data_IF_924432059650
#
_entry.id   IF_924432059650
#
_cell.length_a   1.000
_cell.length_b   1.000
_cell.length_c   1.000
_cell.angle_alpha   90.00
_cell.angle_beta   90.00
_cell.angle_gamma   90.00
#
_symmetry.space_group_name_H-M   'P 1'
#
loop_
_entity.id
_entity.type
_entity.pdbx_description
1 polymer ?
2 non-polymer ?
3 non-polymer ?
4 non-polymer ?
5 non-polymer ?
6 water ?
#
# COMPACT_ATOMS: atom_id res chain seq x y z
N UNK A 15 -1.18 1.67 30.87
CA UNK A 15 -2.29 2.38 31.49
C UNK A 15 -1.75 3.41 32.46
N UNK A 16 -0.96 4.34 31.92
CA UNK A 16 -0.12 5.27 32.70
C UNK A 16 1.06 4.53 33.33
N UNK A 17 1.09 3.19 33.24
CA UNK A 17 2.29 2.46 33.62
C UNK A 17 3.35 2.48 32.53
N UNK A 18 3.02 3.05 31.38
CA UNK A 18 3.83 2.90 30.17
C UNK A 18 4.33 4.27 29.70
N UNK A 19 5.63 4.33 29.40
CA UNK A 19 6.23 5.47 28.71
C UNK A 19 6.14 6.75 29.52
N UNK A 20 6.26 6.62 30.83
CA UNK A 20 6.74 7.74 31.61
C UNK A 20 8.27 7.68 31.66
N UNK A 21 8.89 8.80 32.01
CA UNK A 21 10.34 8.95 31.97
C UNK A 21 10.87 8.76 30.54
N UNK A 22 10.13 9.32 29.58
CA UNK A 22 10.59 9.48 28.20
C UNK A 22 11.05 10.93 27.98
N UNK A 23 12.07 11.32 28.74
CA UNK A 23 12.45 12.72 28.82
C UNK A 23 12.93 13.26 27.47
N UNK A 24 13.69 12.46 26.74
CA UNK A 24 14.22 12.87 25.44
C UNK A 24 13.67 11.92 24.38
N UNK A 25 14.26 11.96 23.21
CA UNK A 25 13.95 10.96 22.20
C UNK A 25 12.86 11.40 21.25
N UNK A 26 12.69 10.58 20.22
CA UNK A 26 12.00 11.00 19.02
C UNK A 26 11.19 9.83 18.48
N UNK A 27 10.11 10.14 17.75
CA UNK A 27 9.15 9.12 17.36
C UNK A 27 8.74 9.37 15.91
N UNK A 28 8.69 8.29 15.12
CA UNK A 28 8.33 8.36 13.71
C UNK A 28 7.22 7.37 13.39
N UNK A 29 6.43 7.73 12.38
CA UNK A 29 5.41 6.85 11.80
C UNK A 29 6.09 6.06 10.69
N UNK A 30 5.90 4.72 10.70
CA UNK A 30 6.31 3.85 9.60
C UNK A 30 5.05 3.36 8.91
N UNK A 31 4.96 3.57 7.60
CA UNK A 31 3.84 3.08 6.78
C UNK A 31 4.39 2.13 5.73
N UNK A 32 3.94 0.89 5.74
CA UNK A 32 4.39 -0.08 4.76
C UNK A 32 3.20 -0.55 3.94
N UNK A 33 3.37 -0.64 2.62
CA UNK A 33 2.32 -1.29 1.84
C UNK A 33 2.64 -2.77 1.61
N UNK A 34 3.55 -3.33 2.40
CA UNK A 34 3.80 -4.77 2.44
C UNK A 34 3.74 -5.25 3.89
N UNK A 35 2.68 -5.98 4.22
CA UNK A 35 2.60 -6.59 5.53
C UNK A 35 3.61 -7.73 5.68
N UNK A 36 3.96 -8.41 4.58
CA UNK A 36 5.04 -9.39 4.62
C UNK A 36 6.34 -8.78 5.08
N UNK A 37 6.64 -7.57 4.61
CA UNK A 37 7.85 -6.91 5.09
C UNK A 37 7.79 -6.67 6.58
N UNK A 38 6.63 -6.27 7.11
CA UNK A 38 6.57 -6.09 8.54
C UNK A 38 6.74 -7.42 9.28
N UNK A 39 6.16 -8.50 8.73
CA UNK A 39 6.34 -9.79 9.39
C UNK A 39 7.81 -10.15 9.45
N UNK A 40 8.55 -9.82 8.40
CA UNK A 40 9.97 -10.11 8.39
C UNK A 40 10.72 -9.23 9.39
N UNK A 41 10.30 -7.97 9.53
CA UNK A 41 10.85 -7.08 10.56
C UNK A 41 10.69 -7.69 11.95
N UNK A 42 9.50 -8.20 12.24
CA UNK A 42 9.23 -8.75 13.55
C UNK A 42 10.06 -10.02 13.76
N UNK A 43 10.28 -10.79 12.69
CA UNK A 43 11.00 -12.03 12.82
C UNK A 43 12.50 -11.80 13.03
N UNK A 44 13.08 -10.82 12.35
CA UNK A 44 14.53 -10.65 12.40
C UNK A 44 14.99 -9.34 13.06
N UNK A 45 14.08 -8.52 13.57
CA UNK A 45 14.41 -7.25 14.24
C UNK A 45 15.28 -6.34 13.36
N UNK A 46 14.80 -6.07 12.13
CA UNK A 46 15.47 -5.19 11.19
C UNK A 46 14.41 -4.43 10.41
N UNK A 47 14.82 -3.32 9.81
CA UNK A 47 13.91 -2.57 8.97
C UNK A 47 14.70 -1.83 7.90
N UNK A 48 13.99 -1.37 6.87
CA UNK A 48 14.55 -0.54 5.81
C UNK A 48 13.43 0.36 5.33
N UNK A 49 13.72 1.65 5.15
CA UNK A 49 12.75 2.60 4.63
C UNK A 49 13.13 3.00 3.20
N UNK A 50 12.47 4.03 2.67
CA UNK A 50 12.90 4.62 1.42
C UNK A 50 14.28 5.24 1.60
N UNK A 51 14.84 5.75 0.50
CA UNK A 51 16.14 6.41 0.59
C UNK A 51 16.06 7.67 1.45
N UNK A 52 15.08 8.54 1.17
CA UNK A 52 14.94 9.74 1.99
C UNK A 52 14.44 9.41 3.41
N UNK A 53 13.65 8.35 3.56
CA UNK A 53 13.22 7.95 4.89
C UNK A 53 14.37 7.42 5.73
N UNK A 54 15.24 6.59 5.13
CA UNK A 54 16.40 6.09 5.85
C UNK A 54 17.29 7.24 6.30
N UNK A 55 17.44 8.25 5.46
CA UNK A 55 18.28 9.39 5.80
C UNK A 55 17.70 10.17 6.98
N UNK A 56 16.37 10.33 7.05
CA UNK A 56 15.75 11.01 8.18
C UNK A 56 15.95 10.22 9.46
N UNK A 57 15.65 8.93 9.44
CA UNK A 57 15.83 8.10 10.62
C UNK A 57 17.29 8.03 11.04
N UNK A 58 18.20 8.00 10.05
CA UNK A 58 19.63 7.94 10.35
C UNK A 58 20.07 9.17 11.12
N UNK A 59 19.62 10.35 10.66
CA UNK A 59 19.95 11.61 11.34
C UNK A 59 19.36 11.68 12.74
N UNK A 60 18.12 11.21 12.92
CA UNK A 60 17.56 11.25 14.27
C UNK A 60 18.32 10.34 15.21
N UNK A 61 18.66 9.14 14.74
CA UNK A 61 19.38 8.19 15.59
C UNK A 61 20.77 8.71 15.95
N UNK A 62 21.51 9.18 14.94
CA UNK A 62 22.87 9.67 15.16
C UNK A 62 22.87 10.90 16.07
N UNK A 63 22.01 11.89 15.78
CA UNK A 63 21.97 13.11 16.58
C UNK A 63 21.52 12.84 18.00
N UNK A 64 20.79 11.75 18.24
CA UNK A 64 20.44 11.39 19.60
C UNK A 64 21.68 10.99 20.40
N UNK A 65 22.71 10.48 19.71
CA UNK A 65 24.00 10.12 20.31
C UNK A 65 23.82 9.20 21.52
N UNK A 66 22.76 8.40 21.50
CA UNK A 66 22.46 7.47 22.57
C UNK A 66 21.74 8.06 23.76
N UNK A 67 21.45 9.37 23.75
CA UNK A 67 20.83 10.01 24.91
C UNK A 67 19.37 9.60 25.12
N UNK A 68 18.69 9.10 24.10
CA UNK A 68 17.29 8.75 24.22
C UNK A 68 16.82 7.79 23.15
N UNK A 69 15.60 7.28 23.29
CA UNK A 69 15.10 6.30 22.31
C UNK A 69 14.53 6.97 21.08
N UNK A 70 14.68 6.29 19.95
CA UNK A 70 13.94 6.60 18.72
C UNK A 70 12.89 5.51 18.58
N UNK A 71 11.61 5.89 18.64
CA UNK A 71 10.56 4.89 18.50
C UNK A 71 9.93 4.98 17.10
N UNK A 72 9.44 3.84 16.63
CA UNK A 72 8.78 3.73 15.34
C UNK A 72 7.39 3.15 15.54
N UNK A 73 6.39 3.84 15.02
CA UNK A 73 4.99 3.40 15.12
C UNK A 73 4.62 2.81 13.77
N UNK A 74 4.39 1.50 13.72
CA UNK A 74 4.20 0.78 12.45
C UNK A 74 2.71 0.69 12.10
N UNK A 75 2.40 0.84 10.81
CA UNK A 75 1.04 0.64 10.31
C UNK A 75 1.10 0.19 8.85
N UNK A 76 0.29 -0.80 8.53
CA UNK A 76 0.15 -1.26 7.13
C UNK A 76 -0.84 -0.36 6.41
N UNK A 77 -0.42 0.22 5.28
CA UNK A 77 -1.26 1.08 4.47
C UNK A 77 -2.61 0.42 4.18
N UNK A 78 -3.69 1.17 4.40
CA UNK A 78 -5.02 0.68 4.11
C UNK A 78 -5.62 -0.22 5.15
N UNK A 79 -4.88 -0.57 6.21
CA UNK A 79 -5.34 -1.60 7.13
C UNK A 79 -6.31 -1.05 8.17
N UNK A 80 -6.29 0.23 8.41
CA UNK A 80 -7.15 0.85 9.39
C UNK A 80 -6.70 0.68 10.83
N UNK A 81 -5.47 0.21 11.06
CA UNK A 81 -4.98 0.03 12.41
C UNK A 81 -3.46 0.11 12.45
N UNK A 82 -2.93 0.53 13.58
CA UNK A 82 -1.50 0.43 13.81
C UNK A 82 -1.21 -0.98 14.26
N UNK A 83 0.00 -1.49 13.97
CA UNK A 83 0.27 -2.89 14.25
C UNK A 83 1.39 -3.12 15.26
N UNK A 84 2.15 -2.09 15.60
CA UNK A 84 2.94 -2.16 16.82
C UNK A 84 3.99 -1.08 16.86
N UNK A 85 4.93 -1.27 17.80
CA UNK A 85 5.94 -0.27 18.15
C UNK A 85 7.28 -0.98 18.24
N UNK A 86 8.32 -0.34 17.69
CA UNK A 86 9.68 -0.83 17.83
C UNK A 86 10.62 0.36 18.03
N UNK A 87 11.78 0.07 18.61
CA UNK A 87 12.81 1.08 18.82
C UNK A 87 13.97 0.88 17.87
N UNK A 88 14.43 1.96 17.26
CA UNK A 88 15.63 1.91 16.46
C UNK A 88 16.83 1.51 17.32
N UNK A 89 17.63 0.57 16.84
CA UNK A 89 18.75 0.05 17.63
C UNK A 89 20.08 0.15 16.91
N UNK A 90 20.16 0.89 15.80
CA UNK A 90 21.39 1.01 15.03
C UNK A 90 21.23 2.08 13.97
N UNK A 91 22.37 2.62 13.56
CA UNK A 91 22.39 3.48 12.39
C UNK A 91 22.08 2.68 11.14
N UNK A 92 21.90 3.38 10.04
CA UNK A 92 21.53 2.78 8.77
C UNK A 92 22.78 2.32 8.02
N UNK A 93 22.81 1.05 7.66
CA UNK A 93 23.84 0.51 6.78
C UNK A 93 23.29 0.52 5.37
N UNK A 94 23.91 1.30 4.48
CA UNK A 94 23.36 1.48 3.15
C UNK A 94 23.82 0.44 2.15
N UNK A 95 24.90 -0.29 2.44
CA UNK A 95 25.44 -1.27 1.48
C UNK A 95 25.24 -2.68 2.07
N UNK A 96 24.14 -3.32 1.68
CA UNK A 96 23.75 -4.61 2.23
C UNK A 96 23.20 -5.49 1.13
N UNK A 97 22.84 -6.71 1.51
CA UNK A 97 22.37 -7.70 0.55
C UNK A 97 21.11 -7.18 -0.13
N UNK A 98 21.06 -7.30 -1.45
CA UNK A 98 19.90 -6.82 -2.19
C UNK A 98 18.80 -7.87 -2.23
N UNK A 99 17.58 -7.39 -2.47
CA UNK A 99 16.46 -8.26 -2.70
C UNK A 99 15.98 -9.05 -1.51
N UNK A 100 16.20 -8.57 -0.28
CA UNK A 100 15.68 -9.28 0.88
C UNK A 100 14.24 -8.90 1.21
N UNK A 101 13.76 -7.78 0.71
CA UNK A 101 12.40 -7.38 1.01
C UNK A 101 11.46 -7.77 -0.14
N UNK A 102 10.19 -7.39 0.00
CA UNK A 102 9.14 -7.78 -0.93
C UNK A 102 9.45 -7.32 -2.35
N UNK A 103 10.19 -6.22 -2.46
CA UNK A 103 10.62 -5.64 -3.73
C UNK A 103 12.06 -5.19 -3.60
N UNK A 104 12.72 -5.06 -4.74
CA UNK A 104 14.15 -4.76 -4.78
C UNK A 104 14.47 -3.31 -4.45
N UNK A 105 13.51 -2.39 -4.60
CA UNK A 105 13.74 -0.96 -4.36
C UNK A 105 14.14 -0.62 -2.92
N UNK A 106 14.02 -1.54 -1.97
CA UNK A 106 14.38 -1.26 -0.58
C UNK A 106 15.84 -1.67 -0.38
N UNK A 107 16.72 -0.67 -0.23
CA UNK A 107 18.15 -0.89 -0.09
C UNK A 107 18.62 -0.40 1.26
N UNK A 108 19.33 -1.26 2.00
CA UNK A 108 19.87 -0.89 3.30
C UNK A 108 19.13 -1.58 4.44
N UNK A 109 19.61 -1.32 5.65
CA UNK A 109 19.12 -2.04 6.83
C UNK A 109 19.54 -1.28 8.08
N UNK A 110 18.67 -1.27 9.09
CA UNK A 110 19.05 -0.94 10.45
C UNK A 110 18.33 -1.88 11.41
N UNK A 111 18.93 -2.06 12.58
CA UNK A 111 18.35 -2.90 13.60
C UNK A 111 17.23 -2.18 14.33
N UNK A 112 16.25 -2.96 14.78
CA UNK A 112 15.16 -2.48 15.62
C UNK A 112 14.93 -3.53 16.70
N UNK A 113 14.16 -3.16 17.70
CA UNK A 113 13.71 -4.08 18.72
C UNK A 113 12.23 -3.86 18.89
N UNK A 114 11.43 -4.86 18.54
CA UNK A 114 9.99 -4.72 18.67
C UNK A 114 9.58 -4.79 20.12
N UNK A 115 8.68 -3.90 20.50
CA UNK A 115 8.21 -3.73 21.86
C UNK A 115 6.77 -4.19 22.00
N UNK A 116 5.89 -3.71 21.13
CA UNK A 116 4.53 -4.20 21.03
C UNK A 116 4.27 -4.68 19.61
N UNK A 117 3.62 -5.84 19.49
CA UNK A 117 3.01 -6.30 18.24
C UNK A 117 1.53 -6.49 18.54
N UNK A 118 0.71 -5.52 18.16
CA UNK A 118 -0.71 -5.60 18.43
C UNK A 118 -1.43 -4.64 17.51
N UNK A 119 -2.65 -5.01 17.11
CA UNK A 119 -3.45 -4.15 16.26
C UNK A 119 -4.26 -3.20 17.11
N UNK A 120 -4.06 -1.91 16.86
CA UNK A 120 -4.78 -0.84 17.54
C UNK A 120 -5.56 -0.12 16.47
N UNK A 121 -6.90 -0.15 16.50
CA UNK A 121 -7.70 0.54 15.48
C UNK A 121 -7.42 2.04 15.41
N UNK A 122 -7.51 2.59 14.20
CA UNK A 122 -7.31 4.03 14.01
C UNK A 122 -8.32 4.86 14.79
N UNK A 123 -9.49 4.29 15.07
CA UNK A 123 -10.48 4.97 15.90
C UNK A 123 -9.89 5.43 17.24
N UNK A 124 -8.96 4.66 17.79
CA UNK A 124 -8.40 4.96 19.11
C UNK A 124 -7.38 6.08 19.07
N UNK A 125 -6.84 6.40 17.90
CA UNK A 125 -5.75 7.35 17.75
C UNK A 125 -6.09 8.58 16.96
N UNK A 126 -7.19 8.57 16.20
CA UNK A 126 -7.46 9.61 15.21
C UNK A 126 -7.73 10.98 15.82
N UNK A 127 -7.94 11.05 17.13
CA UNK A 127 -8.17 12.33 17.79
C UNK A 127 -6.88 12.94 18.33
N UNK A 128 -5.74 12.46 17.85
CA UNK A 128 -4.43 13.07 18.11
C UNK A 128 -3.94 13.73 16.82
N UNK A 129 -3.69 15.03 16.87
CA UNK A 129 -3.36 15.78 15.67
C UNK A 129 -1.92 16.30 15.77
N UNK A 130 -1.29 16.45 14.62
CA UNK A 130 0.14 16.77 14.56
C UNK A 130 0.30 18.24 14.19
N UNK A 131 0.79 19.04 15.15
CA UNK A 131 0.94 20.46 14.86
C UNK A 131 2.01 20.72 13.82
N UNK A 132 2.92 19.76 13.62
CA UNK A 132 3.93 19.84 12.57
C UNK A 132 3.46 19.29 11.23
N UNK A 133 2.23 18.79 11.12
CA UNK A 133 1.71 18.30 9.85
C UNK A 133 0.34 18.92 9.56
N UNK A 134 0.26 20.25 9.67
CA UNK A 134 -0.98 21.00 9.38
C UNK A 134 -2.14 20.57 10.26
N UNK A 135 -1.86 20.15 11.50
CA UNK A 135 -2.88 19.71 12.43
C UNK A 135 -3.64 18.47 11.93
N UNK A 136 -3.06 17.71 11.01
CA UNK A 136 -3.73 16.51 10.52
C UNK A 136 -3.69 15.41 11.58
N UNK A 137 -4.70 14.53 11.59
CA UNK A 137 -4.67 13.39 12.52
C UNK A 137 -3.42 12.56 12.33
N UNK A 138 -2.95 11.95 13.41
CA UNK A 138 -1.72 11.15 13.32
C UNK A 138 -1.95 9.91 12.47
N UNK A 139 -3.20 9.45 12.37
CA UNK A 139 -3.60 8.31 11.55
C UNK A 139 -3.60 8.63 10.06
N UNK A 140 -3.35 9.89 9.69
CA UNK A 140 -3.33 10.34 8.30
C UNK A 140 -1.91 10.69 7.87
N UNK A 141 -0.92 10.06 8.50
CA UNK A 141 0.48 10.35 8.23
C UNK A 141 1.03 9.47 7.11
N UNK A 142 2.04 10.00 6.42
CA UNK A 142 2.83 9.24 5.48
C UNK A 142 4.05 8.63 6.20
N UNK A 143 4.78 7.78 5.48
CA UNK A 143 5.95 7.11 6.03
C UNK A 143 7.00 8.12 6.48
N UNK A 144 7.59 7.84 7.65
CA UNK A 144 8.63 8.63 8.37
C UNK A 144 8.19 10.06 8.70
N UNK A 145 6.89 10.31 8.80
CA UNK A 145 6.40 11.52 9.47
C UNK A 145 6.83 11.52 10.93
N UNK A 146 7.58 12.56 11.34
CA UNK A 146 7.95 12.66 12.75
C UNK A 146 6.76 13.14 13.56
N UNK A 147 6.67 12.66 14.79
CA UNK A 147 5.57 12.95 15.70
C UNK A 147 6.12 13.83 16.84
N UNK A 148 5.53 15.00 17.11
CA UNK A 148 6.00 15.79 18.26
C UNK A 148 5.93 15.01 19.56
N UNK A 149 6.91 15.24 20.43
CA UNK A 149 7.14 14.33 21.56
C UNK A 149 5.90 14.17 22.43
N UNK A 150 5.15 15.25 22.67
CA UNK A 150 4.01 15.13 23.57
C UNK A 150 2.86 14.36 22.94
N UNK A 151 2.69 14.46 21.62
CA UNK A 151 1.67 13.67 20.94
C UNK A 151 2.09 12.21 20.84
N UNK A 152 3.38 11.99 20.65
CA UNK A 152 3.91 10.63 20.59
C UNK A 152 3.65 9.90 21.90
N UNK A 153 3.89 10.58 23.02
CA UNK A 153 3.64 9.96 24.32
C UNK A 153 2.18 9.53 24.45
N UNK A 154 1.26 10.35 23.97
CA UNK A 154 -0.15 9.97 23.97
C UNK A 154 -0.38 8.73 23.10
N UNK A 155 0.26 8.69 21.93
CA UNK A 155 0.04 7.56 21.04
C UNK A 155 0.60 6.29 21.66
N UNK A 156 1.85 6.35 22.13
CA UNK A 156 2.50 5.17 22.69
C UNK A 156 1.70 4.60 23.86
N UNK A 157 1.12 5.47 24.69
CA UNK A 157 0.38 5.00 25.85
C UNK A 157 -0.93 4.35 25.45
N UNK A 158 -1.63 4.89 24.45
CA UNK A 158 -2.85 4.26 23.97
C UNK A 158 -2.54 2.87 23.42
N UNK A 159 -1.48 2.77 22.61
CA UNK A 159 -1.11 1.48 22.05
C UNK A 159 -0.77 0.49 23.16
N UNK A 160 0.09 0.91 24.08
CA UNK A 160 0.54 0.06 25.18
C UNK A 160 -0.63 -0.57 25.95
N UNK A 161 -1.64 0.23 26.29
CA UNK A 161 -2.71 -0.23 27.16
C UNK A 161 -3.91 -0.81 26.41
N UNK A 162 -3.99 -0.63 25.09
CA UNK A 162 -5.17 -1.09 24.36
C UNK A 162 -5.38 -2.59 24.54
N UNK A 163 -6.64 -2.98 24.74
CA UNK A 163 -7.00 -4.37 24.97
C UNK A 163 -8.23 -4.71 24.14
N UNK A 164 -8.22 -5.88 23.52
CA UNK A 164 -9.30 -6.39 22.66
C UNK A 164 -10.69 -6.22 23.27
N UNK B 14 6.74 3.70 -38.53
CA UNK B 14 5.60 2.99 -39.07
C UNK B 14 4.28 3.25 -38.36
N UNK B 15 3.60 2.18 -37.93
CA UNK B 15 2.33 2.34 -37.27
C UNK B 15 1.98 1.07 -36.49
N UNK B 16 1.23 1.27 -35.41
CA UNK B 16 0.64 0.18 -34.66
C UNK B 16 -0.84 0.52 -34.52
N UNK B 17 -1.68 -0.17 -35.30
CA UNK B 17 -3.12 0.01 -35.27
C UNK B 17 -3.84 -1.12 -34.55
N UNK B 18 -3.12 -1.89 -33.73
CA UNK B 18 -3.75 -3.06 -33.13
C UNK B 18 -4.94 -2.66 -32.28
N UNK B 19 -4.71 -1.77 -31.32
CA UNK B 19 -5.75 -1.46 -30.35
C UNK B 19 -6.86 -0.61 -30.94
N UNK B 20 -6.55 0.26 -31.91
CA UNK B 20 -7.58 1.07 -32.56
C UNK B 20 -8.71 0.24 -33.17
N UNK B 21 -8.46 -1.03 -33.50
CA UNK B 21 -9.48 -1.90 -34.07
C UNK B 21 -9.94 -2.88 -33.01
N UNK B 22 -10.78 -2.38 -32.09
CA UNK B 22 -11.52 -3.24 -31.19
C UNK B 22 -12.74 -2.48 -30.68
N UNK B 23 -13.94 -3.03 -30.90
CA UNK B 23 -15.17 -2.38 -30.44
C UNK B 23 -15.88 -3.22 -29.38
N UNK B 24 -15.16 -4.13 -28.72
CA UNK B 24 -15.72 -4.94 -27.66
C UNK B 24 -14.68 -5.09 -26.55
N UNK B 25 -15.14 -5.05 -25.31
CA UNK B 25 -14.25 -5.14 -24.18
C UNK B 25 -14.56 -4.05 -23.17
N UNK B 26 -14.26 -4.34 -21.91
CA UNK B 26 -14.45 -3.39 -20.82
C UNK B 26 -13.19 -3.38 -19.96
N UNK B 27 -12.89 -2.23 -19.37
CA UNK B 27 -11.60 -2.01 -18.73
C UNK B 27 -11.84 -1.30 -17.40
N UNK B 28 -11.16 -1.77 -16.35
CA UNK B 28 -11.33 -1.24 -14.99
C UNK B 28 -9.97 -0.94 -14.40
N UNK B 29 -9.89 0.16 -13.64
CA UNK B 29 -8.72 0.42 -12.81
C UNK B 29 -8.84 -0.40 -11.53
N UNK B 30 -7.75 -1.06 -11.13
CA UNK B 30 -7.65 -1.75 -9.85
C UNK B 30 -6.65 -0.98 -9.02
N UNK B 31 -7.09 -0.49 -7.86
CA UNK B 31 -6.25 0.23 -6.90
C UNK B 31 -6.12 -0.65 -5.66
N UNK B 32 -4.90 -1.14 -5.39
CA UNK B 32 -4.68 -2.00 -4.24
C UNK B 32 -3.84 -1.28 -3.20
N UNK B 33 -4.18 -1.45 -1.93
CA UNK B 33 -3.28 -0.93 -0.92
C UNK B 33 -2.03 -1.77 -0.73
N UNK B 34 -2.00 -3.02 -1.22
CA UNK B 34 -1.06 -4.04 -0.76
C UNK B 34 -0.21 -4.59 -1.90
N UNK B 35 1.11 -4.44 -1.78
CA UNK B 35 1.99 -5.12 -2.72
C UNK B 35 1.93 -6.64 -2.53
N UNK B 36 1.62 -7.09 -1.32
CA UNK B 36 1.48 -8.52 -1.08
C UNK B 36 0.30 -9.11 -1.85
N UNK B 37 -0.82 -8.37 -1.95
CA UNK B 37 -1.95 -8.83 -2.76
C UNK B 37 -1.54 -8.95 -4.22
N UNK B 38 -0.83 -7.95 -4.77
CA UNK B 38 -0.32 -8.02 -6.14
C UNK B 38 0.53 -9.28 -6.35
N UNK B 39 1.49 -9.52 -5.44
CA UNK B 39 2.33 -10.71 -5.56
C UNK B 39 1.52 -12.00 -5.51
N UNK B 40 0.52 -12.06 -4.63
CA UNK B 40 -0.35 -13.23 -4.57
C UNK B 40 -1.12 -13.41 -5.88
N UNK B 41 -1.56 -12.30 -6.48
CA UNK B 41 -2.34 -12.37 -7.71
C UNK B 41 -1.48 -12.87 -8.86
N UNK B 42 -0.26 -12.36 -8.97
CA UNK B 42 0.63 -12.80 -10.03
C UNK B 42 1.00 -14.27 -9.84
N UNK B 43 1.16 -14.68 -8.58
CA UNK B 43 1.58 -16.06 -8.33
C UNK B 43 0.47 -17.05 -8.65
N UNK B 44 -0.77 -16.75 -8.28
CA UNK B 44 -1.85 -17.72 -8.35
C UNK B 44 -2.93 -17.36 -9.37
N UNK B 45 -2.76 -16.25 -10.09
CA UNK B 45 -3.72 -15.81 -11.09
C UNK B 45 -5.13 -15.70 -10.53
N UNK B 46 -5.26 -14.97 -9.41
CA UNK B 46 -6.54 -14.73 -8.75
C UNK B 46 -6.56 -13.29 -8.22
N UNK B 47 -7.77 -12.81 -7.91
CA UNK B 47 -7.91 -11.49 -7.32
C UNK B 47 -9.15 -11.45 -6.45
N UNK B 48 -9.23 -10.41 -5.63
CA UNK B 48 -10.40 -10.13 -4.83
C UNK B 48 -10.41 -8.63 -4.55
N UNK B 49 -11.59 -8.03 -4.62
CA UNK B 49 -11.84 -6.63 -4.34
C UNK B 49 -12.70 -6.51 -3.08
N UNK B 50 -13.16 -5.30 -2.80
CA UNK B 50 -14.20 -5.10 -1.80
C UNK B 50 -15.49 -5.77 -2.26
N UNK B 51 -16.53 -5.77 -1.43
CA UNK B 51 -17.80 -6.31 -1.89
C UNK B 51 -18.38 -5.44 -3.01
N UNK B 52 -18.34 -4.12 -2.83
CA UNK B 52 -18.79 -3.21 -3.88
C UNK B 52 -17.99 -3.41 -5.17
N UNK B 53 -16.66 -3.52 -5.04
CA UNK B 53 -15.82 -3.72 -6.21
C UNK B 53 -16.06 -5.05 -6.89
N UNK B 54 -16.17 -6.12 -6.09
CA UNK B 54 -16.48 -7.45 -6.63
C UNK B 54 -17.82 -7.48 -7.35
N UNK B 55 -18.84 -6.84 -6.77
CA UNK B 55 -20.14 -6.82 -7.43
C UNK B 55 -20.05 -6.14 -8.79
N UNK B 56 -19.31 -5.04 -8.86
CA UNK B 56 -19.19 -4.32 -10.12
C UNK B 56 -18.43 -5.13 -11.16
N UNK B 57 -17.31 -5.77 -10.80
CA UNK B 57 -16.56 -6.54 -11.78
C UNK B 57 -17.34 -7.77 -12.25
N UNK B 58 -18.05 -8.41 -11.34
CA UNK B 58 -18.85 -9.59 -11.65
C UNK B 58 -19.90 -9.27 -12.72
N UNK B 59 -20.65 -8.17 -12.54
CA UNK B 59 -21.67 -7.78 -13.51
C UNK B 59 -21.06 -7.52 -14.87
N UNK B 60 -19.93 -6.84 -14.92
CA UNK B 60 -19.27 -6.60 -16.20
C UNK B 60 -18.83 -7.92 -16.84
N UNK B 61 -18.33 -8.85 -16.03
CA UNK B 61 -17.93 -10.16 -16.57
C UNK B 61 -19.14 -10.93 -17.11
N UNK B 62 -20.20 -11.03 -16.31
CA UNK B 62 -21.36 -11.83 -16.71
C UNK B 62 -22.08 -11.22 -17.91
N UNK B 63 -22.15 -9.89 -17.99
CA UNK B 63 -22.83 -9.26 -19.11
C UNK B 63 -22.00 -9.25 -20.38
N UNK B 64 -20.73 -9.63 -20.30
CA UNK B 64 -19.89 -9.68 -21.49
C UNK B 64 -20.19 -10.89 -22.35
N UNK B 65 -20.67 -11.98 -21.74
CA UNK B 65 -21.01 -13.21 -22.46
C UNK B 65 -19.90 -13.65 -23.41
N UNK B 66 -18.65 -13.54 -22.96
CA UNK B 66 -17.50 -13.91 -23.76
C UNK B 66 -17.32 -13.12 -25.04
N UNK B 67 -18.15 -12.13 -25.32
CA UNK B 67 -18.02 -11.34 -26.54
C UNK B 67 -16.88 -10.33 -26.46
N UNK B 68 -16.06 -10.39 -25.42
CA UNK B 68 -14.96 -9.47 -25.25
C UNK B 68 -14.26 -9.63 -23.91
N UNK B 69 -13.03 -9.12 -23.81
CA UNK B 69 -12.29 -9.22 -22.56
C UNK B 69 -12.66 -8.11 -21.58
N UNK B 70 -12.54 -8.45 -20.29
CA UNK B 70 -12.55 -7.47 -19.21
C UNK B 70 -11.09 -7.33 -18.77
N UNK B 71 -10.47 -6.19 -19.05
CA UNK B 71 -9.10 -5.93 -18.64
C UNK B 71 -9.06 -5.19 -17.30
N UNK B 72 -8.07 -5.54 -16.50
CA UNK B 72 -7.84 -4.94 -15.17
C UNK B 72 -6.48 -4.29 -15.23
N UNK B 73 -6.44 -2.98 -14.99
CA UNK B 73 -5.19 -2.20 -14.98
C UNK B 73 -4.84 -1.91 -13.52
N UNK B 74 -3.75 -2.51 -13.02
CA UNK B 74 -3.43 -2.55 -11.60
C UNK B 74 -2.49 -1.42 -11.20
N UNK B 75 -2.70 -0.89 -10.00
CA UNK B 75 -1.81 0.11 -9.42
C UNK B 75 -1.89 0.05 -7.89
N UNK B 76 -0.74 0.05 -7.22
CA UNK B 76 -0.72 0.09 -5.76
C UNK B 76 -0.86 1.53 -5.30
N UNK B 77 -1.80 1.77 -4.37
CA UNK B 77 -2.08 3.12 -3.89
C UNK B 77 -0.80 3.79 -3.43
N UNK B 78 -0.50 4.95 -3.99
CA UNK B 78 0.61 5.76 -3.53
C UNK B 78 1.97 5.44 -4.14
N UNK B 79 2.05 4.46 -5.04
CA UNK B 79 3.35 4.03 -5.56
C UNK B 79 3.83 4.83 -6.76
N UNK B 80 2.95 5.57 -7.46
CA UNK B 80 3.37 6.38 -8.57
C UNK B 80 3.40 5.70 -9.93
N UNK B 81 3.00 4.43 -10.02
CA UNK B 81 3.03 3.72 -11.29
C UNK B 81 1.94 2.67 -11.30
N UNK B 82 1.51 2.31 -12.51
CA UNK B 82 0.80 1.07 -12.68
C UNK B 82 1.82 -0.07 -12.73
N UNK B 83 1.37 -1.26 -12.36
CA UNK B 83 2.28 -2.39 -12.31
C UNK B 83 1.88 -3.53 -13.24
N UNK B 84 0.77 -3.43 -13.96
CA UNK B 84 0.49 -4.44 -14.96
C UNK B 84 -0.97 -4.52 -15.37
N UNK B 85 -1.24 -5.54 -16.20
CA UNK B 85 -2.54 -5.80 -16.81
C UNK B 85 -2.90 -7.27 -16.69
N UNK B 86 -4.17 -7.53 -16.37
CA UNK B 86 -4.70 -8.87 -16.32
C UNK B 86 -6.09 -8.86 -16.92
N UNK B 87 -6.48 -10.01 -17.44
CA UNK B 87 -7.82 -10.21 -17.95
C UNK B 87 -8.58 -11.02 -16.91
N UNK B 88 -9.79 -10.58 -16.58
CA UNK B 88 -10.67 -11.37 -15.74
C UNK B 88 -11.07 -12.66 -16.46
N UNK B 89 -10.94 -13.80 -15.78
CA UNK B 89 -11.18 -15.10 -16.43
C UNK B 89 -12.26 -15.92 -15.75
N UNK B 90 -12.99 -15.37 -14.79
CA UNK B 90 -14.08 -16.11 -14.17
C UNK B 90 -14.98 -15.12 -13.46
N UNK B 91 -16.22 -15.56 -13.21
CA UNK B 91 -17.12 -14.82 -12.34
C UNK B 91 -16.59 -14.86 -10.91
N UNK B 92 -17.23 -14.09 -10.03
CA UNK B 92 -16.79 -13.97 -8.65
C UNK B 92 -17.41 -15.07 -7.81
N UNK B 93 -16.55 -15.84 -7.13
CA UNK B 93 -16.98 -16.75 -6.07
C UNK B 93 -16.90 -15.99 -4.75
N UNK B 94 -18.05 -15.80 -4.09
CA UNK B 94 -18.06 -14.97 -2.88
C UNK B 94 -17.84 -15.75 -1.59
N UNK B 95 -17.84 -17.08 -1.62
CA UNK B 95 -17.68 -17.87 -0.40
C UNK B 95 -16.49 -18.80 -0.59
N UNK B 96 -15.30 -18.28 -0.37
CA UNK B 96 -14.07 -19.05 -0.36
C UNK B 96 -13.40 -18.87 1.00
N UNK B 97 -12.16 -19.33 1.10
CA UNK B 97 -11.41 -19.26 2.34
C UNK B 97 -11.06 -17.82 2.68
N UNK B 98 -11.46 -17.37 3.87
CA UNK B 98 -11.14 -16.02 4.31
C UNK B 98 -9.66 -15.91 4.68
N UNK B 99 -9.22 -14.66 4.91
CA UNK B 99 -7.91 -14.39 5.49
C UNK B 99 -6.71 -14.58 4.59
N UNK B 100 -6.90 -14.61 3.28
CA UNK B 100 -5.79 -14.79 2.35
C UNK B 100 -5.31 -13.47 1.75
N UNK B 101 -6.11 -12.42 1.84
CA UNK B 101 -5.79 -11.10 1.33
C UNK B 101 -5.40 -10.17 2.47
N UNK B 102 -4.87 -9.01 2.08
CA UNK B 102 -4.47 -7.95 2.99
C UNK B 102 -5.56 -7.64 4.03
N UNK B 103 -6.79 -7.47 3.56
CA UNK B 103 -7.97 -7.37 4.42
C UNK B 103 -8.45 -8.77 4.76
N UNK B 104 -8.32 -9.15 6.03
CA UNK B 104 -8.60 -10.51 6.46
C UNK B 104 -10.06 -10.91 6.30
N UNK B 105 -11.00 -9.95 6.25
CA UNK B 105 -12.41 -10.30 6.11
C UNK B 105 -12.80 -10.74 4.70
N UNK B 106 -12.00 -10.40 3.69
CA UNK B 106 -12.36 -10.74 2.32
C UNK B 106 -12.43 -12.25 2.14
N UNK B 107 -13.53 -12.73 1.59
CA UNK B 107 -13.67 -14.16 1.30
C UNK B 107 -14.00 -14.42 -0.16
N UNK B 108 -13.95 -13.39 -1.01
CA UNK B 108 -14.20 -13.56 -2.43
C UNK B 108 -12.96 -13.93 -3.23
N UNK B 109 -13.19 -14.39 -4.44
CA UNK B 109 -12.11 -14.74 -5.36
C UNK B 109 -12.65 -14.81 -6.77
N UNK B 110 -11.87 -14.32 -7.73
CA UNK B 110 -12.14 -14.64 -9.12
C UNK B 110 -10.81 -14.83 -9.83
N UNK B 111 -10.85 -15.60 -10.91
CA UNK B 111 -9.64 -15.93 -11.66
C UNK B 111 -9.27 -14.80 -12.61
N UNK B 112 -7.97 -14.53 -12.73
CA UNK B 112 -7.46 -13.60 -13.71
C UNK B 112 -6.32 -14.27 -14.49
N UNK B 113 -5.92 -13.61 -15.56
CA UNK B 113 -4.71 -13.99 -16.28
C UNK B 113 -3.85 -12.75 -16.46
N UNK B 114 -2.72 -12.70 -15.75
CA UNK B 114 -1.83 -11.57 -15.93
C UNK B 114 -1.23 -11.59 -17.32
N UNK B 115 -1.23 -10.41 -17.95
CA UNK B 115 -0.88 -10.24 -19.35
C UNK B 115 0.43 -9.48 -19.52
N UNK B 116 0.64 -8.47 -18.67
CA UNK B 116 1.78 -7.58 -18.66
C UNK B 116 2.12 -7.38 -17.17
N UNK B 117 3.35 -7.63 -16.79
CA UNK B 117 3.85 -7.28 -15.46
C UNK B 117 5.01 -6.32 -15.70
N UNK B 118 4.74 -5.03 -15.62
CA UNK B 118 5.70 -4.00 -15.98
C UNK B 118 5.27 -2.69 -15.34
N UNK B 119 6.22 -2.01 -14.68
CA UNK B 119 5.92 -0.71 -14.10
C UNK B 119 5.83 0.35 -15.20
N UNK B 120 4.74 1.10 -15.19
CA UNK B 120 4.56 2.25 -16.09
C UNK B 120 4.29 3.46 -15.22
N UNK B 121 5.18 4.46 -15.19
CA UNK B 121 4.99 5.59 -14.28
C UNK B 121 3.75 6.38 -14.62
N UNK B 122 3.22 7.08 -13.60
CA UNK B 122 1.98 7.83 -13.78
C UNK B 122 2.12 8.98 -14.77
N UNK B 123 3.34 9.47 -14.99
CA UNK B 123 3.54 10.57 -15.92
C UNK B 123 3.20 10.17 -17.36
N UNK B 124 3.48 8.91 -17.72
CA UNK B 124 3.13 8.43 -19.06
C UNK B 124 1.63 8.40 -19.31
N UNK B 125 0.81 8.45 -18.25
CA UNK B 125 -0.62 8.23 -18.36
C UNK B 125 -1.48 9.39 -17.84
N UNK B 126 -0.93 10.37 -17.14
CA UNK B 126 -1.76 11.38 -16.49
C UNK B 126 -2.53 12.27 -17.47
N UNK B 127 -2.15 12.27 -18.74
CA UNK B 127 -2.79 13.16 -19.69
C UNK B 127 -4.05 12.56 -20.30
N UNK B 128 -4.25 11.25 -20.17
CA UNK B 128 -5.53 10.63 -20.51
C UNK B 128 -6.52 10.91 -19.39
N UNK B 129 -7.69 11.43 -19.75
CA UNK B 129 -8.69 11.80 -18.75
C UNK B 129 -9.98 11.06 -19.00
N UNK B 130 -10.75 10.83 -17.94
CA UNK B 130 -11.94 9.98 -17.99
C UNK B 130 -13.19 10.86 -17.96
N UNK B 131 -13.90 10.90 -19.09
CA UNK B 131 -15.08 11.74 -19.15
C UNK B 131 -16.19 11.24 -18.24
N UNK B 132 -16.15 9.97 -17.84
CA UNK B 132 -17.16 9.44 -16.90
C UNK B 132 -16.76 9.66 -15.44
N UNK B 133 -15.60 10.25 -15.17
CA UNK B 133 -15.18 10.57 -13.81
C UNK B 133 -14.68 12.01 -13.79
N UNK B 134 -15.56 12.93 -14.21
CA UNK B 134 -15.36 14.37 -14.06
C UNK B 134 -14.10 14.85 -14.77
N UNK B 135 -13.77 14.25 -15.91
CA UNK B 135 -12.57 14.62 -16.66
C UNK B 135 -11.30 14.48 -15.82
N UNK B 136 -11.37 13.68 -14.75
CA UNK B 136 -10.19 13.43 -13.94
C UNK B 136 -9.20 12.56 -14.71
N UNK B 137 -7.90 12.70 -14.43
CA UNK B 137 -6.91 11.86 -15.09
C UNK B 137 -7.01 10.42 -14.63
N UNK B 138 -6.84 9.50 -15.59
CA UNK B 138 -7.01 8.07 -15.31
C UNK B 138 -6.14 7.62 -14.15
N UNK B 139 -5.05 8.33 -13.90
CA UNK B 139 -4.13 8.07 -12.80
C UNK B 139 -4.64 8.57 -11.45
N UNK B 140 -5.80 9.23 -11.41
CA UNK B 140 -6.43 9.62 -10.16
C UNK B 140 -7.70 8.84 -9.89
N UNK B 141 -7.82 7.65 -10.48
CA UNK B 141 -9.02 6.85 -10.29
C UNK B 141 -8.98 6.12 -8.95
N UNK B 142 -10.16 5.76 -8.47
CA UNK B 142 -10.31 4.88 -7.32
C UNK B 142 -10.50 3.45 -7.82
N UNK B 143 -10.52 2.53 -6.86
CA UNK B 143 -10.67 1.10 -7.17
C UNK B 143 -11.97 0.82 -7.93
N UNK B 144 -11.81 0.03 -9.00
CA UNK B 144 -12.85 -0.41 -9.96
C UNK B 144 -13.51 0.75 -10.71
N UNK B 145 -12.79 1.86 -10.89
CA UNK B 145 -13.20 2.89 -11.84
C UNK B 145 -13.23 2.30 -13.25
N UNK B 146 -14.38 2.37 -13.94
CA UNK B 146 -14.42 1.89 -15.32
C UNK B 146 -13.81 2.92 -16.26
N UNK B 147 -13.12 2.45 -17.29
CA UNK B 147 -12.45 3.29 -18.30
C UNK B 147 -13.24 3.19 -19.60
N UNK B 148 -13.62 4.31 -20.21
CA UNK B 148 -14.32 4.24 -21.50
C UNK B 148 -13.43 3.60 -22.55
N UNK B 149 -14.03 2.75 -23.38
CA UNK B 149 -13.25 1.91 -24.29
C UNK B 149 -12.31 2.73 -25.15
N UNK B 150 -12.80 3.86 -25.71
CA UNK B 150 -11.94 4.67 -26.57
C UNK B 150 -10.74 5.23 -25.79
N UNK B 151 -10.89 5.46 -24.49
CA UNK B 151 -9.77 5.88 -23.65
C UNK B 151 -8.90 4.70 -23.21
N UNK B 152 -9.50 3.53 -23.04
CA UNK B 152 -8.74 2.34 -22.67
C UNK B 152 -7.80 1.92 -23.80
N UNK B 153 -8.22 2.09 -25.07
CA UNK B 153 -7.33 1.77 -26.18
C UNK B 153 -6.05 2.58 -26.09
N UNK B 154 -6.16 3.84 -25.63
CA UNK B 154 -4.99 4.70 -25.55
C UNK B 154 -4.09 4.31 -24.38
N UNK B 155 -4.71 3.95 -23.25
CA UNK B 155 -3.91 3.51 -22.11
C UNK B 155 -3.14 2.23 -22.46
N UNK B 156 -3.84 1.25 -23.03
CA UNK B 156 -3.19 0.00 -23.42
C UNK B 156 -2.04 0.26 -24.38
N UNK B 157 -2.26 1.12 -25.39
CA UNK B 157 -1.19 1.42 -26.34
C UNK B 157 0.05 1.93 -25.61
N UNK B 158 -0.15 2.82 -24.64
CA UNK B 158 0.98 3.40 -23.92
C UNK B 158 1.66 2.37 -23.03
N UNK B 159 0.89 1.53 -22.35
CA UNK B 159 1.48 0.51 -21.50
C UNK B 159 2.28 -0.48 -22.35
N UNK B 160 1.73 -0.88 -23.49
CA UNK B 160 2.40 -1.89 -24.32
C UNK B 160 3.68 -1.35 -24.94
N UNK B 161 3.78 -0.04 -25.13
CA UNK B 161 4.93 0.53 -25.80
C UNK B 161 5.91 1.19 -24.85
N UNK B 162 5.61 1.25 -23.55
CA UNK B 162 6.55 1.86 -22.62
C UNK B 162 7.79 0.98 -22.43
N UNK B 163 8.96 1.62 -22.37
CA UNK B 163 10.23 0.90 -22.27
C UNK B 163 11.09 1.39 -21.10
#
# INVERSE_FOLDING_TARGET
MGSSYHHHHHHSSGENLYFQHMKHGRVFIIKSYSEDDIHRSIKYNIWCSTEHGNKRLDAAYRSMNGKGPVYLLFSVNGSGHFCGVAEMKSAVDYNTCAGVWSQDKWKGRFDVRWIFVKDVPNSQLRHIRLENNENKPVTNSRDTQEVPLEKAKQVLKIIASYKHTTS
MGSSYHHHHHHSSGENLYFQHMKHGRVFIIKSYSEDDIHRSIKYNIWCSTEHGNKRLDAAYRSMNGKGPVYLLFSVNGSGHFCGVAEMKSAVDYNTCAGVWSQDKWKGRFDVRWIFVKDVPNSQLRHIRLENNENKPVTNSRDTQEVPLEKAKQVLKIIASYKHTTS
#
